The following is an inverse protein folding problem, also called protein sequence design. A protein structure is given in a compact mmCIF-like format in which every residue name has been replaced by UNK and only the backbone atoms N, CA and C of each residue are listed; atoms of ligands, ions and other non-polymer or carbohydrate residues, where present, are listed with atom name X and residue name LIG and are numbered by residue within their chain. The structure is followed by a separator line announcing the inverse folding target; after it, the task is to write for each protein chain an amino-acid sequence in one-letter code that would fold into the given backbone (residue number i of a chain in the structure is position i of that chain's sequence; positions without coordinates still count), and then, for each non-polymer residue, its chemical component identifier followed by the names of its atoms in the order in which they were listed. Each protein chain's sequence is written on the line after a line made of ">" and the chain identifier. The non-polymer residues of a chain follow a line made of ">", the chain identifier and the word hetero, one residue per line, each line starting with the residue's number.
data_IF_088011008669
#
_entry.id   IF_088011008669
#
_cell.length_a   1.000
_cell.length_b   1.000
_cell.length_c   1.000
_cell.angle_alpha   90.00
_cell.angle_beta   90.00
_cell.angle_gamma   90.00
#
_symmetry.space_group_name_H-M   'P 1'
#
loop_
_entity.id
_entity.type
_entity.pdbx_description
1 polymer ?
#
# COMPACT_ATOMS: atom_id res chain seq x y z
N UNK A 1 -16.30 -9.25 -7.46
CA UNK A 1 -15.90 -8.10 -7.80
C UNK A 1 -15.71 -6.85 -6.34
N UNK A 2 -16.18 -7.26 -5.53
CA UNK A 2 -15.84 -6.15 -4.10
C UNK A 2 -14.33 -6.45 -3.84
N UNK A 3 -13.95 -7.33 -3.98
CA UNK A 3 -12.65 -7.80 -3.27
C UNK A 3 -11.80 -7.01 -4.43
N UNK A 4 -12.31 -7.32 -5.09
CA UNK A 4 -11.02 -6.64 -6.73
C UNK A 4 -10.88 -4.95 -6.30
N UNK A 5 -12.16 -4.44 -5.76
CA UNK A 5 -12.21 -3.06 -5.84
C UNK A 5 -11.26 -2.74 -4.43
N UNK A 6 -11.83 -3.23 -3.64
CA UNK A 6 -11.36 -3.52 -2.38
C UNK A 6 -9.12 -2.68 -2.87
N UNK A 7 -9.08 -4.15 -3.37
CA UNK A 7 -7.84 -4.47 -3.34
C UNK A 7 -7.15 -3.26 -3.90
N UNK A 8 -7.58 -2.36 -5.25
CA UNK A 8 -7.23 -1.19 -5.71
C UNK A 8 -7.77 -0.15 -4.68
N UNK A 9 -8.37 -0.24 -4.19
CA UNK A 9 -8.68 0.95 -3.33
C UNK A 9 -7.35 1.14 -2.11
N UNK A 10 -7.23 -0.22 -1.70
CA UNK A 10 -5.89 -0.41 -0.68
C UNK A 10 -5.05 -0.33 -0.96
N UNK A 11 -4.30 -0.39 -2.32
CA UNK A 11 -3.57 -0.03 -2.88
C UNK A 11 -3.06 1.68 -3.04
N UNK A 12 -4.11 2.32 -3.86
CA UNK A 12 -4.18 3.67 -4.05
C UNK A 12 -4.29 4.32 -2.45
N UNK A 13 -5.03 3.85 -1.53
CA UNK A 13 -4.64 4.77 0.21
C UNK A 13 -3.46 4.78 0.34
N UNK A 14 -2.45 3.42 0.47
CA UNK A 14 -1.27 3.39 0.69
C UNK A 14 -0.29 4.12 0.21
N UNK A 15 -0.44 4.82 -1.49
CA UNK A 15 0.14 5.87 -1.88
C UNK A 15 0.05 7.03 -1.65
N UNK A 16 -1.36 7.47 -0.88
CA UNK A 16 -1.92 8.67 -0.48
C UNK A 16 -0.84 8.31 0.53
N UNK A 17 -1.05 7.60 1.72
CA UNK A 17 -0.42 7.66 3.01
C UNK A 17 1.24 7.88 2.79
N UNK A 18 1.54 7.52 1.41
CA UNK A 18 3.25 7.39 1.38
C UNK A 18 3.39 9.02 0.59
N UNK A 19 2.32 9.62 -0.08
CA UNK A 19 2.51 10.98 -0.42
C UNK A 19 2.16 11.98 0.94
N UNK A 20 1.73 11.65 1.82
CA UNK A 20 1.50 12.86 2.90
C UNK A 20 2.68 12.49 3.88
N UNK A 21 3.39 10.91 4.03
CA UNK A 21 4.43 11.21 4.76
C UNK A 21 5.55 11.81 4.06
N UNK A 22 5.60 12.23 2.74
CA UNK A 22 6.92 12.40 2.01
C UNK A 22 6.73 14.27 1.91
N UNK A 23 5.34 14.41 1.92
CA UNK A 23 4.92 15.98 1.39
C UNK A 23 3.90 16.71 2.11
N UNK A 24 3.49 16.03 2.56
CA UNK A 24 2.04 16.12 3.48
C UNK A 24 2.26 17.36 4.59
N UNK A 25 3.67 16.90 5.78
CA UNK A 25 4.02 17.65 6.89
C UNK A 25 4.19 19.10 6.37
N UNK A 26 5.04 19.14 4.73
CA UNK A 26 5.54 20.27 4.83
C UNK A 26 4.80 21.41 3.58
N UNK A 27 4.18 20.51 2.97
CA UNK A 27 2.81 21.31 1.63
C UNK A 27 1.14 20.06 1.49
N UNK A 28 0.65 21.05 2.46
CA UNK A 28 -0.35 19.89 2.77
C UNK A 28 -1.54 20.00 1.41
N UNK A 29 -1.49 21.44 0.93
CA UNK A 29 -2.28 21.35 -0.50
C UNK A 29 -1.87 20.84 -1.32
N UNK A 30 -0.53 20.17 -1.57
CA UNK A 30 -0.26 18.98 -2.72
C UNK A 30 -0.61 17.84 -2.67
N UNK A 31 -0.59 17.55 -0.61
CA UNK A 31 -1.01 16.25 -0.50
C UNK A 31 -2.46 16.25 -0.90
N UNK A 32 -3.16 17.23 -0.55
CA UNK A 32 -4.56 16.97 -0.81
C UNK A 32 -4.73 17.23 -2.42
N UNK A 33 -4.53 17.68 -3.66
CA UNK A 33 -3.96 17.49 -5.12
C UNK A 33 -3.97 15.97 -5.33
N UNK A 34 -3.41 15.35 -4.79
CA UNK A 34 -2.49 14.17 -4.90
C UNK A 34 -3.98 13.44 -4.73
N UNK A 35 -4.82 13.36 -3.38
CA UNK A 35 -5.59 12.54 -2.86
C UNK A 35 -7.13 12.65 -3.44
N UNK A 36 -7.19 14.13 -4.45
CA UNK A 36 -7.99 14.19 -5.12
C UNK A 36 -7.93 13.16 -6.59
N UNK A 37 -6.46 13.10 -7.08
CA UNK A 37 -6.15 13.00 -8.29
C UNK A 37 -6.71 11.54 -8.28
N UNK A 38 -6.40 10.59 -7.19
CA UNK A 38 -6.53 8.99 -6.92
C UNK A 38 -7.48 8.86 -6.73
N UNK A 39 -8.82 9.61 -5.71
CA UNK A 39 -10.14 9.32 -5.50
C UNK A 39 -10.83 9.48 -7.08
N UNK A 40 -10.12 10.23 -8.11
CA UNK A 40 -10.74 10.13 -9.62
C UNK A 40 -10.25 8.98 -10.56
N UNK A 41 -9.26 8.42 -10.24
CA UNK A 41 -8.41 7.48 -10.56
C UNK A 41 -9.13 5.98 -10.26
N UNK A 42 -9.45 6.36 -9.04
CA UNK A 42 -10.22 5.35 -8.70
C UNK A 42 -11.52 5.15 -8.82
N UNK A 43 -12.51 5.69 -8.81
CA UNK A 43 -13.85 6.14 -9.39
C UNK A 43 -13.79 5.82 -10.94
N UNK A 44 -12.83 6.47 -11.61
CA UNK A 44 -12.69 6.24 -13.09
C UNK A 44 -12.61 5.00 -13.56
N UNK A 45 -11.84 4.30 -12.77
CA UNK A 45 -11.84 2.25 -12.90
C UNK A 45 -12.58 1.65 -12.58
N UNK A 46 -13.28 2.31 -10.93
CA UNK A 46 -14.20 0.69 -10.81
C UNK A 46 -15.23 1.78 -11.82
N UNK A 47 -15.37 2.54 -12.18
CA UNK A 47 -16.61 3.11 -13.35
C UNK A 47 -16.71 1.71 -14.50
N UNK A 48 -15.82 2.13 -15.08
CA UNK A 48 -14.65 1.53 -16.48
C UNK A 48 -15.51 0.11 -16.00
N UNK A 49 -14.88 -0.98 -14.72
CA UNK A 49 -14.80 -2.48 -14.72
C UNK A 49 -16.63 -2.43 -14.16
N UNK A 50 -17.02 -1.63 -14.13
CA UNK A 50 -18.52 -1.89 -13.58
C UNK A 50 -19.82 -1.53 -15.02
N UNK A 51 -19.48 -0.90 -15.50
CA UNK A 51 -20.42 -0.15 -16.77
C UNK A 51 -20.05 -0.67 -18.21
N UNK A 52 -18.67 -1.14 -18.58
CA UNK A 52 -18.45 -1.31 -19.70
C UNK A 52 -18.09 -3.24 -20.14
N UNK A 53 -17.38 -3.48 -19.12
CA UNK A 53 -16.34 -4.57 -18.93
C UNK A 53 -16.10 -5.24 -18.25
N UNK A 54 -16.46 -6.33 -17.05
CA UNK A 54 -15.21 -6.89 -15.76
C UNK A 54 -14.36 -7.95 -16.83
N UNK A 55 -13.18 -7.40 -17.29
CA UNK A 55 -11.99 -7.79 -17.70
C UNK A 55 -11.28 -7.60 -16.62
N UNK A 56 -11.15 -9.15 -16.14
CA UNK A 56 -10.29 -9.53 -15.12
C UNK A 56 -8.76 -9.23 -15.22
N UNK A 57 -7.98 -9.70 -16.39
CA UNK A 57 -6.64 -8.89 -17.33
C UNK A 57 -6.29 -7.71 -16.89
N UNK A 58 -7.39 -7.14 -17.34
CA UNK A 58 -7.40 -5.70 -17.11
C UNK A 58 -7.04 -5.31 -15.74
N UNK A 59 -7.93 -5.24 -14.88
CA UNK A 59 -7.64 -5.27 -13.39
C UNK A 59 -6.26 -6.04 -12.08
N UNK A 60 -5.84 -6.88 -13.42
CA UNK A 60 -4.82 -7.68 -12.62
C UNK A 60 -3.48 -6.58 -12.93
N UNK A 61 -3.54 -6.11 -14.34
CA UNK A 61 -2.76 -5.37 -14.74
C UNK A 61 -2.70 -4.16 -14.29
N UNK A 62 -3.85 -3.81 -13.97
CA UNK A 62 -3.95 -2.19 -13.28
C UNK A 62 -3.25 -2.01 -12.05
N UNK A 63 -3.88 -3.64 -11.01
CA UNK A 63 -3.13 -3.30 -9.45
C UNK A 63 -2.01 -3.41 -9.42
N UNK A 64 -1.39 -4.35 -10.72
CA UNK A 64 0.75 -4.61 -10.66
C UNK A 64 0.57 -3.90 -10.96
N UNK A 65 0.55 -2.93 -11.89
CA UNK A 65 1.12 -1.31 -11.78
C UNK A 65 1.56 -0.29 -11.26
N UNK A 66 -0.11 -0.07 -10.19
CA UNK A 66 -0.12 0.90 -9.27
C UNK A 66 0.70 0.23 -8.03
N UNK A 67 0.72 -1.13 -7.58
CA UNK A 67 1.37 -1.65 -6.77
C UNK A 67 2.68 -1.63 -6.92
N UNK A 68 3.08 -1.73 -8.04
CA UNK A 68 4.46 -1.59 -8.71
C UNK A 68 5.34 -0.18 -7.81
N UNK A 69 4.10 1.11 -8.38
CA UNK A 69 4.39 2.52 -8.10
C UNK A 69 4.39 2.57 -6.46
N UNK A 70 3.80 2.03 -5.76
CA UNK A 70 3.47 1.97 -4.32
C UNK A 70 4.97 0.97 -3.85
N UNK A 71 5.36 0.30 -4.31
CA UNK A 71 6.26 -0.72 -4.15
C UNK A 71 8.02 0.42 -3.98
N UNK A 72 7.95 0.78 -5.18
CA UNK A 72 9.19 1.58 -5.21
C UNK A 72 9.63 2.85 -4.21
N UNK A 73 8.16 3.58 -4.62
CA UNK A 73 8.02 4.75 -3.35
C UNK A 73 8.25 5.08 -2.22
N UNK A 74 7.80 4.00 -1.71
CA UNK A 74 8.12 2.81 0.29
C UNK A 74 9.38 3.17 0.40
N UNK A 75 9.84 2.08 -0.93
CA UNK A 75 11.21 1.42 -1.08
C UNK A 75 11.88 3.14 -1.07
N UNK A 76 11.35 3.48 -1.70
CA UNK A 76 12.37 5.15 -1.54
C UNK A 76 12.66 5.91 -0.58
N UNK A 77 11.42 5.77 0.16
CA UNK A 77 11.48 6.67 1.35
C UNK A 77 11.70 6.10 2.47
N UNK A 78 12.12 4.95 2.76
CA UNK A 78 12.59 3.64 4.01
C UNK A 78 13.98 3.97 3.57
N UNK A 79 14.84 4.19 1.94
CA UNK A 79 15.59 4.19 2.06
C UNK A 79 16.45 5.49 1.91
N UNK A 80 15.50 6.80 2.40
CA UNK A 80 15.52 8.01 2.71
C UNK A 80 15.74 8.30 3.76
N UNK A 81 15.09 7.94 4.68
CA UNK A 81 14.76 8.01 6.07
C UNK A 81 14.96 6.93 7.13
N UNK A 82 16.59 5.88 6.13
CA UNK A 82 16.88 4.89 7.00
C UNK A 82 18.42 5.05 8.08
N UNK A 83 18.47 6.24 7.82
CA UNK A 83 19.65 6.70 9.25
C UNK A 83 19.12 7.86 10.43
N UNK A 84 17.96 8.06 9.83
CA UNK A 84 17.28 8.43 11.08
C UNK A 84 16.00 8.17 11.81
N UNK A 85 15.02 6.92 11.43
CA UNK A 85 14.31 5.74 11.91
C UNK A 85 14.72 5.27 12.39
N UNK A 86 14.74 4.45 13.41
CA UNK A 86 15.63 3.26 14.03
C UNK A 86 14.27 2.49 13.68
N UNK A 87 13.19 2.14 12.56
CA UNK A 87 11.96 1.23 12.87
C UNK A 87 11.67 1.30 11.00
N UNK A 88 12.75 1.72 10.34
CA UNK A 88 12.56 1.62 8.71
C UNK A 88 12.63 -0.38 8.60
N UNK A 89 13.14 -0.94 8.98
CA UNK A 89 13.00 -2.12 8.82
C UNK A 89 11.80 -2.47 8.77
N UNK A 90 10.76 -2.19 9.61
CA UNK A 90 9.34 -2.71 9.65
C UNK A 90 8.57 -2.56 8.78
N UNK A 91 8.99 -0.97 7.60
CA UNK A 91 8.15 -0.69 6.94
C UNK A 91 8.67 -1.48 5.77
N UNK A 92 9.75 -1.56 5.57
CA UNK A 92 10.71 -2.49 4.29
C UNK A 92 10.14 -3.73 3.89
N UNK A 93 9.95 -4.32 5.63
CA UNK A 93 9.44 -5.70 5.55
C UNK A 93 8.27 -5.72 5.04
N UNK A 94 7.19 -5.48 5.40
CA UNK A 94 6.05 -4.94 5.12
C UNK A 94 5.84 -4.95 3.92
N UNK A 95 6.43 -3.55 2.80
CA UNK A 95 6.35 -3.62 1.66
C UNK A 95 6.59 -4.94 1.02
N UNK A 96 8.07 -5.34 1.25
CA UNK A 96 8.53 -6.61 0.53
C UNK A 96 7.27 -8.02 0.81
N UNK A 97 7.25 -8.27 1.96
CA UNK A 97 5.52 -9.46 2.14
C UNK A 97 5.05 -8.94 1.29
N UNK A 98 3.98 -7.89 1.66
CA UNK A 98 2.58 -7.41 0.62
C UNK A 98 2.97 -7.64 -0.66
N UNK A 99 4.01 -7.15 -1.53
CA UNK A 99 4.55 -7.35 -2.64
C UNK A 99 4.88 -8.84 -3.11
N UNK A 100 5.82 -9.56 -2.44
CA UNK A 100 6.00 -10.98 -2.44
C UNK A 100 4.65 -11.98 -2.20
N UNK A 101 3.77 -11.51 -1.25
CA UNK A 101 2.83 -12.46 -0.87
C UNK A 101 1.40 -11.62 -2.40
N UNK A 102 1.55 -10.85 -3.07
CA UNK A 102 0.79 -10.87 -4.10
C UNK A 102 1.27 -11.81 -5.27
N UNK A 103 2.40 -12.04 -5.37
CA UNK A 103 3.33 -13.40 -6.56
C UNK A 103 2.14 -14.21 -6.13
N UNK A 104 1.68 -14.84 -5.07
CA UNK A 104 0.82 -15.66 -5.25
C UNK A 104 -0.34 -15.80 -5.85
N UNK A 105 -1.25 -14.68 -5.70
CA UNK A 105 -2.46 -14.21 -7.17
C UNK A 105 -2.05 -14.82 -8.24
N UNK A 106 -0.72 -13.64 -8.59
CA UNK A 106 -0.05 -13.71 -10.18
C UNK A 106 0.09 -15.05 -10.64
N UNK A 107 0.51 -15.80 -9.90
CA UNK A 107 0.81 -17.90 -10.14
C UNK A 107 0.09 -18.64 -10.14
N UNK A 108 -1.29 -18.12 -9.54
CA UNK A 108 -2.53 -18.44 -9.86
C UNK A 108 -2.61 -20.40 -10.05
N UNK A 109 -1.98 -21.07 -8.94
CA UNK A 109 -1.66 -22.16 -8.91
C UNK A 109 -3.02 -23.20 -8.41
N UNK A 110 -3.15 -24.34 -8.76
CA UNK A 110 -4.34 -25.39 -8.66
C UNK A 110 -4.46 -25.51 -7.06
N UNK A 111 -5.25 -25.94 -7.09
CA UNK A 111 -5.65 -25.90 -5.66
C UNK A 111 -4.95 -27.06 -4.86
N UNK A 112 -4.49 -26.66 -3.54
CA UNK A 112 -3.41 -27.81 -2.92
C UNK A 112 -4.38 -28.44 -2.08
N UNK A 113 -4.08 -30.03 -2.22
CA UNK A 113 -5.11 -31.03 -1.12
C UNK A 113 -6.64 -30.68 -1.53
N UNK A 114 -6.99 -29.76 -2.70
CA UNK A 114 -8.19 -29.78 -3.07
C UNK A 114 -8.92 -28.81 -2.13
N UNK A 115 -8.40 -27.93 -1.13
CA UNK A 115 -9.00 -27.04 0.03
C UNK A 115 -8.50 -25.73 -0.46
N UNK A 116 -6.98 -25.58 -0.38
CA UNK A 116 -6.57 -23.80 -0.59
C UNK A 116 -6.02 -23.60 -1.97
N UNK A 117 -6.69 -22.90 -2.66
CA UNK A 117 -6.08 -22.19 -3.90
C UNK A 117 -5.28 -21.10 -3.45
N UNK A 118 -5.11 -20.68 -4.28
CA UNK A 118 -3.67 -19.21 -4.38
C UNK A 118 -3.85 -18.35 -3.84
N UNK A 119 -5.98 -17.92 -4.15
CA UNK A 119 -6.27 -16.93 -3.67
C UNK A 119 -6.67 -17.07 -2.12
N UNK A 120 -7.46 -18.08 -1.81
CA UNK A 120 -6.98 -18.76 -0.32
C UNK A 120 -5.89 -18.29 0.63
N UNK A 121 -4.60 -18.68 0.12
CA UNK A 121 -3.33 -18.40 0.74
C UNK A 121 -2.87 -17.19 0.60
N UNK A 122 -3.01 -16.79 -0.29
CA UNK A 122 -2.86 -14.85 -0.45
C UNK A 122 -3.22 -14.20 0.47
N UNK A 123 -4.96 -14.80 1.24
CA UNK A 123 -5.56 -13.67 2.07
C UNK A 123 -4.99 -14.56 3.65
N UNK A 124 -4.82 -15.55 3.68
CA UNK A 124 -4.30 -16.38 5.05
C UNK A 124 -2.69 -15.38 4.81
N UNK A 125 -1.83 -15.52 4.19
CA UNK A 125 -0.47 -15.09 4.11
C UNK A 125 -0.36 -13.55 4.46
N UNK A 126 -1.41 -12.72 4.29
CA UNK A 126 -1.54 -11.27 4.15
C UNK A 126 -1.86 -10.86 5.73
N UNK A 127 -2.72 -11.98 6.87
CA UNK A 127 -3.02 -11.62 8.01
C UNK A 127 -2.28 -11.07 9.45
N UNK A 128 -0.78 -11.94 9.07
CA UNK A 128 0.24 -11.44 10.00
C UNK A 128 0.93 -9.96 9.32
N UNK A 129 0.97 -9.80 8.33
CA UNK A 129 1.71 -8.67 7.85
C UNK A 129 1.03 -7.58 7.81
N UNK A 130 -0.57 -7.45 8.14
CA UNK A 130 -0.93 -6.60 8.68
C UNK A 130 -0.57 -5.78 10.47
N UNK A 131 -0.12 -6.94 11.23
CA UNK A 131 -0.40 -6.91 12.76
C UNK A 131 1.58 -6.39 12.71
N UNK A 132 2.28 -6.41 11.64
CA UNK A 132 3.21 -5.64 11.64
C UNK A 132 3.14 -4.47 11.22
N UNK A 133 2.49 -4.09 10.10
CA UNK A 133 2.52 -3.05 9.66
C UNK A 133 1.38 -2.21 10.91
N UNK A 134 0.72 -2.31 11.53
CA UNK A 134 0.03 -1.54 12.74
C UNK A 134 1.39 -1.36 13.81
N UNK A 135 2.39 -2.13 13.99
CA UNK A 135 3.34 -2.20 14.78
C UNK A 135 4.55 -0.75 14.55
N UNK A 136 4.87 -0.64 13.44
CA UNK A 136 5.33 0.39 12.67
C UNK A 136 4.12 1.54 12.42
N UNK A 137 3.07 1.54 12.14
CA UNK A 137 2.70 3.04 12.65
C UNK A 137 2.37 3.23 13.74
N UNK A 138 2.37 2.46 14.97
CA UNK A 138 2.32 2.91 15.98
C UNK A 138 3.88 3.59 16.41
N UNK A 139 4.84 3.23 16.13
CA UNK A 139 6.21 3.42 16.05
C UNK A 139 6.38 4.81 15.30
N UNK A 140 5.95 5.00 14.65
CA UNK A 140 5.59 6.45 13.53
C UNK A 140 5.26 7.46 14.55
N UNK A 141 3.82 7.10 14.70
CA UNK A 141 3.37 7.98 15.55
C UNK A 141 4.38 9.05 16.41
N UNK A 142 4.53 7.91 17.52
CA UNK A 142 4.84 8.11 18.82
C UNK A 142 6.79 8.78 18.42
N UNK A 143 7.34 8.55 17.46
CA UNK A 143 8.30 9.51 16.85
C UNK A 143 7.80 11.08 16.59
N UNK A 144 6.71 11.02 15.82
CA UNK A 144 6.12 12.45 15.47
C UNK A 144 5.73 13.10 16.59
N UNK A 145 5.34 12.41 17.49
CA UNK A 145 5.05 12.97 18.71
C UNK A 145 5.76 13.73 19.30
N UNK A 146 6.95 12.92 19.79
CA UNK A 146 7.61 13.53 20.53
C UNK A 146 8.72 13.90 20.05
N UNK A 147 8.85 14.28 18.74
CA UNK A 147 9.61 15.08 18.06
C UNK A 147 8.50 16.80 17.72
N UNK A 148 7.58 16.60 17.88
CA UNK A 148 6.80 18.08 18.07
C UNK A 148 7.11 18.31 19.62
N UNK A 149 7.01 17.44 20.15
CA UNK A 149 7.39 18.07 21.94
C UNK A 149 8.54 18.70 22.19
N UNK A 150 9.12 18.01 21.47
CA UNK A 150 10.60 18.45 21.77
C UNK A 150 10.89 20.16 20.90
N UNK A 151 10.07 20.22 20.41
CA UNK A 151 10.45 21.65 19.43
C UNK A 151 11.49 21.61 18.28
N UNK A 152 12.11 20.56 17.97
CA UNK A 152 12.81 19.87 16.94
C UNK A 152 11.73 19.84 15.74
N UNK A 153 11.97 21.00 14.76
CA UNK A 153 11.36 20.97 13.04
C UNK A 153 12.17 19.57 12.79
N UNK A 154 10.91 19.05 12.29
CA UNK A 154 11.37 17.62 11.54
C UNK A 154 11.48 18.05 10.24
N UNK A 155 12.83 18.65 9.57
CA UNK A 155 13.73 19.01 8.60
C UNK A 155 13.84 18.12 7.49
#
# INVERSE_FOLDING_TARGET
>A
KMDYFCATAVILYSIYLCCVRTLGLRRPGVSSMVGVLLILTFTSHVSYLTFVSFDYGYNMAANVSIGMVNLLWWLCWCWQNRRTLPYWWKCVLVVLLLHGLALLELLDFPPLLWVFDAHAVWHLSTVPVHVLFYSFLIDDSLYLLNTEKMGVKVE
#
